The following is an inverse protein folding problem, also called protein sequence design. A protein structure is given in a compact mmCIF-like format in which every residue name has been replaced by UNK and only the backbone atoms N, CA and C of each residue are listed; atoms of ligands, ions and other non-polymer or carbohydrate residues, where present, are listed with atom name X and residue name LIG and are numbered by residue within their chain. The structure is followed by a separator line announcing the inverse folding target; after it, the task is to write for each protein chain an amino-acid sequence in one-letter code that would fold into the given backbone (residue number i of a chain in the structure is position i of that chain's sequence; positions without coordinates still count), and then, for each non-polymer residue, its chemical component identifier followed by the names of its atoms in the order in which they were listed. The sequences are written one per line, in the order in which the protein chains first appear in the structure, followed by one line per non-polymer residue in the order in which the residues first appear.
data_IF_410616654289
#
_entry.id   IF_410616654289
#
_cell.length_a   1.000
_cell.length_b   1.000
_cell.length_c   1.000
_cell.angle_alpha   90.00
_cell.angle_beta   90.00
_cell.angle_gamma   90.00
#
_symmetry.space_group_name_H-M   'P 1'
#
loop_
_entity.id
_entity.type
_entity.pdbx_description
1 polymer ?
#
# COMPACT_ATOMS: atom_id res chain seq x y z
N UNK A 1 9.12 -16.64 6.76
CA UNK A 1 9.88 -15.76 7.23
C UNK A 1 11.49 -15.08 6.47
N UNK A 2 11.79 -13.75 5.94
CA UNK A 2 12.65 -13.53 5.53
C UNK A 2 13.99 -13.48 6.11
N UNK A 3 15.05 -13.81 5.28
CA UNK A 3 16.60 -13.63 6.19
C UNK A 3 16.86 -12.55 7.04
N UNK A 4 17.79 -12.64 7.92
CA UNK A 4 18.32 -11.21 8.07
C UNK A 4 18.85 -10.40 6.70
N UNK A 5 18.88 -8.99 7.40
CA UNK A 5 19.55 -8.25 6.47
C UNK A 5 18.43 -7.84 4.99
N UNK A 6 17.70 -8.75 4.77
CA UNK A 6 16.21 -8.87 3.86
C UNK A 6 15.80 -7.56 3.86
N UNK A 7 15.59 -6.94 2.57
CA UNK A 7 14.81 -5.54 2.34
C UNK A 7 13.12 -5.89 1.85
N UNK A 8 12.05 -5.03 2.64
CA UNK A 8 11.14 -5.59 2.43
C UNK A 8 10.00 -4.04 2.48
N UNK A 9 9.40 -4.10 1.26
CA UNK A 9 8.89 -3.01 0.79
C UNK A 9 7.56 -3.05 1.55
N UNK A 10 7.18 -2.02 1.84
CA UNK A 10 5.48 -1.95 3.00
C UNK A 10 4.94 -1.38 1.98
N UNK A 11 3.72 -1.64 1.33
CA UNK A 11 2.70 -1.39 0.40
C UNK A 11 1.56 -0.52 1.39
N UNK A 12 1.65 0.13 2.11
CA UNK A 12 0.11 0.42 2.75
C UNK A 12 -0.80 0.94 2.08
N UNK A 13 -1.81 0.73 2.25
CA UNK A 13 -3.00 1.49 1.23
C UNK A 13 -4.77 0.89 2.53
N UNK A 14 -5.34 1.95 1.97
CA UNK A 14 -6.73 1.47 2.07
C UNK A 14 -7.21 0.04 1.81
N UNK A 15 -7.17 -0.33 0.52
CA UNK A 15 -7.39 -1.61 -0.48
C UNK A 15 -9.23 -1.91 -0.10
N UNK A 16 -9.59 -0.80 -0.61
CA UNK A 16 -11.28 -0.85 -0.57
C UNK A 16 -11.63 -0.56 -2.10
N UNK A 17 -12.00 -1.94 -2.85
CA UNK A 17 -10.91 -3.14 -2.61
C UNK A 17 -9.20 -2.92 -2.84
N UNK A 18 -8.81 -4.09 -2.39
CA UNK A 18 -7.38 -4.37 -3.59
C UNK A 18 -7.60 -4.91 -4.58
N UNK A 19 -6.45 -4.01 -6.63
CA UNK A 19 -7.25 -4.17 -7.31
C UNK A 19 -5.93 -4.44 -8.12
N UNK A 20 -6.14 -5.23 -9.28
CA UNK A 20 -4.80 -5.44 -10.44
C UNK A 20 -3.57 -4.44 -10.39
N UNK A 21 -4.41 -3.52 -10.36
CA UNK A 21 -3.44 -2.29 -10.38
C UNK A 21 -1.94 -2.02 -9.02
N UNK A 22 -2.81 -2.53 -8.03
CA UNK A 22 -2.18 -3.08 -6.46
C UNK A 22 -1.21 -3.79 -7.08
N UNK A 23 -1.54 -5.21 -7.60
CA UNK A 23 -0.97 -5.74 -7.38
C UNK A 23 0.33 -5.63 -8.92
N UNK A 24 0.15 -4.93 -9.86
CA UNK A 24 0.71 -4.51 -10.56
C UNK A 24 1.69 -4.41 -10.18
N UNK A 25 1.71 -2.84 -9.65
CA UNK A 25 2.71 -1.97 -8.77
C UNK A 25 3.36 -2.90 -7.71
N UNK A 26 3.03 -3.73 -7.07
CA UNK A 26 3.66 -4.41 -5.99
C UNK A 26 4.83 -5.25 -6.45
N UNK A 27 4.15 -6.19 -7.65
CA UNK A 27 5.66 -7.11 -8.41
C UNK A 27 6.46 -5.79 -9.06
N UNK A 28 6.01 -5.78 -9.76
CA UNK A 28 7.16 -3.79 -10.26
C UNK A 28 7.95 -3.89 -9.42
N UNK A 29 7.33 -3.04 -8.20
CA UNK A 29 8.16 -2.51 -7.41
C UNK A 29 9.34 -3.21 -6.56
N UNK A 30 8.95 -5.06 -6.37
CA UNK A 30 9.94 -6.11 -6.01
C UNK A 30 10.83 -6.07 -6.41
N UNK A 31 10.81 -5.91 -7.67
CA UNK A 31 11.81 -5.77 -8.88
C UNK A 31 13.04 -5.18 -9.32
N UNK A 32 12.15 -4.40 -9.40
CA UNK A 32 12.81 -2.74 -9.78
C UNK A 32 13.65 -1.69 -8.71
N UNK A 33 12.92 -1.83 -7.66
CA UNK A 33 13.65 -1.74 -5.98
C UNK A 33 14.10 -3.00 -5.30
N UNK A 34 14.53 -3.86 -5.85
CA UNK A 34 15.31 -5.12 -5.48
C UNK A 34 15.09 -5.56 -4.27
N UNK A 35 13.68 -5.55 -3.81
CA UNK A 35 12.79 -5.93 -2.39
C UNK A 35 12.85 -7.92 -2.23
N UNK A 36 13.17 -8.38 -1.15
CA UNK A 36 13.45 -9.50 -1.48
C UNK A 36 11.42 -9.66 -0.61
N UNK A 37 10.76 -9.10 -0.61
CA UNK A 37 9.33 -9.07 -0.13
C UNK A 37 8.65 -7.73 -0.84
N UNK A 38 7.23 -7.79 -1.27
CA UNK A 38 6.64 -6.67 -1.05
C UNK A 38 5.64 -6.95 0.56
N UNK A 39 5.71 -6.04 1.50
CA UNK A 39 4.67 -6.91 2.05
C UNK A 39 2.50 -5.29 1.77
N UNK A 40 1.93 -6.15 1.97
CA UNK A 40 0.61 -5.83 1.47
C UNK A 40 -0.23 -4.80 2.98
N UNK A 41 -0.21 -4.20 3.32
CA UNK A 41 -1.07 -3.79 4.58
C UNK A 41 -1.77 -2.84 4.60
N UNK A 42 -3.12 -3.56 5.05
CA UNK A 42 -4.09 -2.64 4.66
C UNK A 42 -3.97 -1.87 6.16
N UNK A 43 -4.65 -0.78 6.19
CA UNK A 43 -4.68 0.35 7.75
C UNK A 43 -6.15 -0.25 7.89
N UNK A 44 -6.17 -0.09 9.41
CA UNK A 44 -7.42 -0.14 10.14
C UNK A 44 -8.15 0.93 10.10
N UNK A 45 -7.65 2.04 10.55
CA UNK A 45 -8.51 3.86 10.46
C UNK A 45 -7.75 4.28 9.66
N UNK A 46 -8.17 4.76 8.13
CA UNK A 46 -6.73 6.03 7.46
C UNK A 46 -7.46 7.27 7.81
N UNK A 47 -6.03 7.83 8.67
CA UNK A 47 -5.91 9.43 9.37
C UNK A 47 -6.36 10.31 8.56
N UNK A 48 -6.30 10.33 6.95
CA UNK A 48 -6.97 11.15 6.04
C UNK A 48 -7.87 11.36 5.24
N UNK A 49 -8.77 10.33 5.52
CA UNK A 49 -9.97 9.90 4.99
C UNK A 49 -11.15 11.07 6.09
N UNK A 50 -12.21 11.75 5.12
CA UNK A 50 -13.43 11.97 5.77
C UNK A 50 -14.19 11.19 5.65
N UNK A 51 -14.55 9.97 4.99
CA UNK A 51 -15.44 8.61 5.20
C UNK A 51 -14.60 7.47 5.73
N UNK A 52 -15.20 7.08 6.08
CA UNK A 52 -15.38 5.41 6.71
C UNK A 52 -15.04 4.58 5.30
N UNK A 53 -14.25 3.42 5.37
CA UNK A 53 -13.91 2.68 4.07
C UNK A 53 -15.38 2.01 3.83
N UNK A 54 -15.64 1.56 2.39
CA UNK A 54 -16.92 1.26 2.54
C UNK A 54 -16.68 -0.37 3.09
N UNK A 55 -15.75 -0.97 3.10
CA UNK A 55 -15.75 -2.27 3.72
C UNK A 55 -14.78 -2.53 5.32
N UNK A 56 -15.11 -3.52 5.75
CA UNK A 56 -14.44 -3.34 7.33
C UNK A 56 -12.82 -3.37 6.81
N UNK A 57 -12.52 -3.39 8.15
CA UNK A 57 -10.83 -3.47 8.17
C UNK A 57 -10.39 -5.42 7.95
N UNK A 58 -11.31 -5.98 8.67
CA UNK A 58 -11.17 -7.61 8.25
C UNK A 58 -11.66 -7.86 7.37
N UNK A 59 -12.58 -7.51 6.32
CA UNK A 59 -12.82 -7.83 4.57
C UNK A 59 -12.32 -7.22 3.79
N UNK A 60 -11.38 -6.16 4.31
CA UNK A 60 -9.98 -5.56 3.34
C UNK A 60 -8.69 -6.14 3.82
N UNK A 61 -8.10 -6.90 4.66
CA UNK A 61 -7.41 -7.80 4.96
C UNK A 61 -7.72 -9.30 4.23
N UNK A 62 -9.12 -9.29 4.59
CA UNK A 62 -9.23 -11.14 3.78
C UNK A 62 -9.07 -10.87 2.22
N UNK A 63 -9.58 -9.51 1.59
CA UNK A 63 -9.32 -8.78 0.07
C UNK A 63 -7.70 -9.85 -0.54
N UNK A 64 -7.07 -8.69 0.56
CA UNK A 64 -5.41 -8.86 0.38
C UNK A 64 -4.94 -10.12 0.58
N UNK A 65 -5.10 -10.90 1.61
CA UNK A 65 -4.69 -12.63 1.99
C UNK A 65 -5.24 -13.59 0.48
N UNK A 66 -6.52 -12.77 -0.35
CA UNK A 66 -6.97 -13.82 -0.92
C UNK A 66 -6.24 -13.25 -2.63
N UNK A 67 -6.16 -12.10 -2.43
CA UNK A 67 -5.19 -11.33 -3.56
C UNK A 67 -3.77 -12.05 -4.10
N UNK A 68 -2.76 -12.07 -2.46
CA UNK A 68 -1.77 -12.43 -2.38
C UNK A 68 -1.26 -13.95 -3.03
N UNK A 69 -2.42 -14.85 -2.37
CA UNK A 69 -2.16 -16.26 -2.68
C UNK A 69 -1.41 -17.09 -3.49
N UNK A 70 -0.21 -17.85 -3.36
CA UNK A 70 0.89 -18.10 -4.07
C UNK A 70 1.19 -17.45 -5.03
N UNK A 71 1.32 -15.94 -4.58
CA UNK A 71 2.37 -14.89 -5.20
C UNK A 71 3.55 -14.71 -4.42
N UNK A 72 4.51 -15.59 -5.26
CA UNK A 72 5.89 -15.25 -4.63
C UNK A 72 6.40 -14.24 -4.56
N UNK A 73 7.09 -13.43 -2.64
CA UNK A 73 7.40 -12.55 -2.25
C UNK A 73 6.36 -11.45 -1.95
N UNK A 74 4.71 -11.58 -2.56
CA UNK A 74 4.07 -10.68 -1.87
C UNK A 74 3.36 -11.04 -0.59
N UNK A 75 3.44 -10.36 0.09
CA UNK A 75 3.23 -10.81 1.53
C UNK A 75 1.71 -10.03 2.68
N UNK A 76 1.13 -10.46 2.99
CA UNK A 76 -0.33 -10.13 3.50
C UNK A 76 0.11 -9.44 4.55
N UNK A 77 0.28 -8.54 5.43
CA UNK A 77 0.63 -8.06 6.76
C UNK A 77 -0.55 -7.19 7.51
N UNK A 78 -1.16 -8.01 8.60
CA UNK A 78 -2.00 -7.39 9.34
C UNK A 78 -1.59 -6.49 10.59
N UNK A 79 0.01 -5.99 10.38
CA UNK A 79 0.07 -5.61 11.76
C UNK A 79 -0.83 -4.22 12.03
N UNK A 80 -1.56 -3.61 11.16
CA UNK A 80 -1.92 -2.18 11.33
C UNK A 80 -3.85 -2.67 11.64
N UNK A 81 -4.09 -3.60 10.71
CA UNK A 81 -5.52 -4.22 11.26
C UNK A 81 -5.41 -4.90 13.38
N UNK A 82 -4.35 -5.78 13.34
CA UNK A 82 -4.45 -5.87 14.48
C UNK A 82 -4.01 -4.82 15.41
N UNK A 83 -3.08 -4.10 15.22
CA UNK A 83 -3.03 -3.15 15.92
C UNK A 83 -4.33 -1.93 16.73
N UNK A 84 -5.23 -2.23 15.75
CA UNK A 84 -6.52 -1.22 15.44
C UNK A 84 -6.51 0.24 15.67
N UNK A 85 -7.47 1.07 15.85
CA UNK A 85 -7.24 2.81 16.20
C UNK A 85 -7.05 3.33 14.62
N UNK A 86 -5.86 4.20 14.77
CA UNK A 86 -6.38 5.12 13.81
C UNK A 86 -4.44 4.81 13.38
N UNK A 87 -4.60 4.30 11.98
CA UNK A 87 -2.83 4.34 11.41
C UNK A 87 -2.26 4.87 10.97
N UNK A 88 -1.27 5.38 12.12
CA UNK A 88 -0.19 6.67 11.56
C UNK A 88 1.10 5.63 11.13
N UNK A 89 1.50 6.27 9.96
CA UNK A 89 2.83 5.79 9.31
C UNK A 89 3.76 5.20 10.35
N UNK A 90 4.07 6.88 10.83
CA UNK A 90 5.13 6.17 11.75
C UNK A 90 4.99 5.17 12.83
N UNK A 91 3.79 5.34 13.83
CA UNK A 91 3.70 3.80 14.66
C UNK A 91 3.84 2.46 13.69
N UNK A 92 4.00 2.48 13.09
CA UNK A 92 4.04 1.08 12.05
C UNK A 92 5.51 1.18 11.69
N UNK A 93 6.24 2.12 11.81
CA UNK A 93 7.49 2.08 11.16
C UNK A 93 8.18 1.66 12.55
N UNK A 94 8.10 2.52 13.88
CA UNK A 94 8.83 1.85 14.84
C UNK A 94 8.05 0.84 15.24
N UNK A 95 7.18 0.27 15.02
CA UNK A 95 6.78 -1.33 15.51
C UNK A 95 7.55 -2.05 14.89
N UNK A 96 7.65 -2.06 13.69
CA UNK A 96 8.29 -2.72 12.37
C UNK A 96 9.55 -2.78 12.32
N UNK A 97 9.99 -1.74 13.43
CA UNK A 97 11.58 -2.05 13.87
C UNK A 97 11.72 -2.58 15.10
N UNK A 98 10.31 -2.67 16.50
CA UNK A 98 11.03 -3.17 17.23
C UNK A 98 10.34 -4.84 17.13
N UNK A 99 9.91 -5.17 16.15
CA UNK A 99 8.81 -6.68 16.00
C UNK A 99 9.92 -7.75 15.17
N UNK A 100 10.35 -6.97 14.26
CA UNK A 100 11.64 -7.32 13.53
C UNK A 100 12.95 -7.16 13.32
N UNK A 101 14.08 -7.12 14.59
CA UNK A 101 15.06 -6.71 14.35
C UNK A 101 16.01 -6.95 13.67
N UNK A 102 16.84 -6.51 12.91
CA UNK A 102 18.00 -7.09 11.77
C UNK A 102 17.03 -6.71 10.31
N UNK A 103 15.95 -6.46 9.84
CA UNK A 103 15.46 -6.53 8.63
C UNK A 103 15.43 -4.66 8.55
N UNK A 104 15.70 -4.24 7.08
CA UNK A 104 15.45 -3.28 6.32
C UNK A 104 14.06 -2.91 6.05
N UNK A 105 13.16 -2.05 6.26
CA UNK A 105 11.82 -1.61 5.73
C UNK A 105 12.10 -0.29 4.89
N UNK A 106 11.57 -0.22 3.80
CA UNK A 106 11.19 0.49 2.81
C UNK A 106 9.37 1.33 2.53
N UNK A 107 8.62 2.31 2.74
CA UNK A 107 7.67 2.66 2.33
C UNK A 107 7.54 2.92 1.43
N UNK A 108 6.76 2.25 0.70
CA UNK A 108 6.41 1.80 -1.07
C UNK A 108 4.90 3.07 -1.55
N UNK A 109 5.46 4.68 -1.87
CA UNK A 109 4.38 5.30 -2.02
C UNK A 109 4.41 5.90 -3.48
N UNK A 110 3.00 5.97 -3.75
CA UNK A 110 2.73 6.36 -5.14
C UNK A 110 3.29 8.09 -5.04
N UNK A 111 3.64 8.84 -5.82
CA UNK A 111 4.21 10.20 -5.83
C UNK A 111 2.93 10.93 -5.60
N UNK A 112 1.78 11.03 -5.75
CA UNK A 112 0.35 11.60 -5.31
C UNK A 112 0.59 11.54 -3.94
N UNK A 113 0.68 10.50 -3.43
CA UNK A 113 0.67 10.45 -1.53
C UNK A 113 2.09 10.87 -1.36
N UNK A 114 3.08 10.67 -1.81
CA UNK A 114 4.27 11.52 -1.22
C UNK A 114 4.35 13.30 -1.36
N UNK A 115 3.47 13.56 -2.10
CA UNK A 115 3.16 15.01 -2.26
C UNK A 115 3.00 15.50 -0.87
N UNK A 116 1.91 14.66 -0.08
CA UNK A 116 0.86 14.89 1.25
C UNK A 116 2.00 14.65 2.43
N UNK A 117 3.17 14.18 2.34
CA UNK A 117 3.74 13.88 3.35
C UNK A 117 4.07 14.41 4.55
N UNK A 118 4.13 16.22 4.05
CA UNK A 118 3.83 17.14 5.14
C UNK A 118 2.79 17.04 6.09
N UNK A 119 2.22 16.54 5.90
CA UNK A 119 0.43 16.66 6.61
C UNK A 119 0.52 15.65 7.53
N UNK A 120 1.24 14.67 7.40
CA UNK A 120 1.28 13.46 8.06
C UNK A 120 1.90 13.63 9.69
N UNK A 121 1.53 12.65 10.53
CA UNK A 121 1.56 12.69 11.94
C UNK A 121 3.07 12.65 11.87
N UNK A 122 4.26 13.35 12.98
CA UNK A 122 5.56 13.72 13.02
C UNK A 122 6.04 13.63 11.70
N UNK A 123 5.81 14.08 10.52
CA UNK A 123 5.96 13.97 9.51
C UNK A 123 8.13 14.11 9.73
N UNK A 124 8.68 15.01 10.61
CA UNK A 124 10.02 14.95 10.29
C UNK A 124 10.86 13.60 11.02
N UNK A 125 10.05 12.93 11.88
CA UNK A 125 10.52 11.58 12.56
C UNK A 125 10.15 11.08 11.66
N UNK A 126 9.25 10.91 10.96
CA UNK A 126 8.86 9.83 9.57
C UNK A 126 10.04 10.27 8.43
N UNK A 127 10.65 11.17 8.30
CA UNK A 127 11.50 11.06 7.00
C UNK A 127 13.05 10.67 7.44
N UNK A 128 13.52 11.08 8.89
CA UNK A 128 14.58 10.45 9.39
C UNK A 128 14.65 9.11 9.65
N UNK A 129 13.67 8.60 10.77
CA UNK A 129 13.68 7.01 10.91
C UNK A 129 13.30 5.96 9.43
N UNK A 130 12.22 6.62 8.46
CA UNK A 130 12.19 5.48 7.29
C UNK A 130 13.12 5.29 6.25
N UNK A 131 13.28 4.92 5.44
CA UNK A 131 13.44 4.48 4.29
C UNK A 131 12.13 4.42 3.30
N UNK A 132 12.59 5.20 1.62
CA UNK A 132 11.03 5.28 0.51
C UNK A 132 11.62 4.67 -0.65
N UNK A 133 10.51 3.97 -1.59
CA UNK A 133 10.35 4.27 -2.66
C UNK A 133 9.50 4.88 -3.26
N UNK A 134 10.16 5.58 -3.96
CA UNK A 134 8.65 6.37 -4.20
C UNK A 134 8.49 5.79 -5.86
N UNK A 135 6.99 5.76 -6.19
CA UNK A 135 6.99 5.32 -7.68
C UNK A 135 6.07 6.59 -8.36
N UNK A 136 6.41 6.64 -9.54
CA UNK A 136 5.52 7.82 -10.24
C UNK A 136 4.83 6.66 -10.96
N UNK A 137 3.04 7.92 -10.86
CA UNK A 137 2.19 7.05 -11.90
C UNK A 137 1.85 8.21 -13.05
N UNK A 138 1.50 7.58 -14.18
CA UNK A 138 0.94 8.57 -15.32
C UNK A 138 0.76 10.18 -15.33
N UNK A 139 0.13 10.12 -14.17
CA UNK A 139 -0.58 11.40 -14.12
C UNK A 139 0.37 12.51 -12.85
N UNK A 140 0.97 11.52 -12.47
CA UNK A 140 1.75 12.67 -11.63
C UNK A 140 3.23 12.07 -11.18
N UNK A 141 4.05 13.10 -11.82
CA UNK A 141 5.45 12.49 -11.78
C UNK A 141 6.44 13.62 -10.99
N UNK A 142 7.01 12.90 -10.04
CA UNK A 142 8.10 13.62 -9.22
C UNK A 142 9.34 13.84 -9.87
N UNK A 143 9.76 15.01 -9.61
CA UNK A 143 11.38 15.19 -10.08
C UNK A 143 12.46 15.15 -8.75
N UNK A 144 13.72 14.28 -8.70
CA UNK A 144 14.40 14.34 -7.10
C UNK A 144 14.77 15.92 -6.09
N UNK A 145 14.51 16.86 -7.13
CA UNK A 145 14.39 17.97 -6.65
C UNK A 145 13.62 18.19 -6.10
N UNK A 146 11.86 18.01 -5.95
CA UNK A 146 10.81 18.02 -5.66
C UNK A 146 10.28 17.22 -3.89
N UNK A 147 11.19 16.00 -3.88
CA UNK A 147 11.28 15.35 -3.31
C UNK A 147 12.39 16.47 -1.86
N UNK A 148 13.46 16.50 -2.26
CA UNK A 148 14.69 17.18 -1.46
C UNK A 148 13.89 18.51 -0.83
N UNK A 149 13.19 19.48 -1.34
CA UNK A 149 11.95 20.39 -0.74
C UNK A 149 10.97 19.94 0.02
N UNK A 150 10.37 18.47 -0.14
CA UNK A 150 9.63 18.16 0.95
C UNK A 150 10.23 17.53 2.01
N UNK A 151 11.63 17.17 2.29
CA UNK A 151 12.22 16.56 2.93
C UNK A 151 13.03 15.15 2.92
N UNK A 152 12.94 14.53 2.04
CA UNK A 152 13.20 13.13 1.68
C UNK A 152 15.06 13.13 1.72
N UNK A 153 16.11 12.75 2.07
CA UNK A 153 16.57 12.56 2.53
C UNK A 153 17.00 11.72 0.77
N UNK A 154 18.35 12.20 0.56
CA UNK A 154 18.82 11.19 -0.79
C UNK A 154 18.94 9.87 -0.41
N UNK A 155 19.87 9.51 1.01
CA UNK A 155 20.34 8.38 1.21
C UNK A 155 19.32 7.69 1.47
N UNK A 156 17.80 7.62 1.69
CA UNK A 156 16.83 7.05 2.05
C UNK A 156 15.68 7.10 1.49
N UNK A 157 15.62 7.84 0.12
CA UNK A 157 14.63 7.34 -0.48
C UNK A 157 15.04 7.52 -2.00
N UNK A 158 14.48 7.23 -2.93
CA UNK A 158 15.00 6.80 -4.65
C UNK A 158 13.64 6.86 -5.23
N UNK A 159 13.32 7.17 -6.39
CA UNK A 159 12.18 7.33 -7.17
C UNK A 159 12.38 6.36 -8.30
N UNK A 160 11.15 5.56 -8.44
CA UNK A 160 10.80 4.17 -9.77
C UNK A 160 10.09 5.07 -10.56
N UNK A 161 10.38 4.35 -11.96
CA UNK A 161 8.97 4.70 -12.88
C UNK A 161 8.34 3.45 -12.85
N UNK A 162 7.65 3.46 -12.83
CA UNK A 162 6.16 2.04 -12.96
C UNK A 162 5.46 1.79 -14.37
N UNK A 163 4.92 0.86 -14.97
CA UNK A 163 4.19 0.67 -15.83
C UNK A 163 2.57 -0.06 -15.32
N UNK A 164 1.95 0.22 -15.01
CA UNK A 164 0.67 -0.33 -14.16
C UNK A 164 -0.40 0.77 -14.30
N UNK A 165 -1.45 -0.63 -15.01
CA UNK A 165 -2.79 -0.13 -15.21
C UNK A 165 -3.34 1.04 -14.54
N UNK A 166 -4.47 1.53 -15.04
CA UNK A 166 -4.79 3.15 -14.32
C UNK A 166 -6.44 2.49 -14.01
N UNK A 167 -5.47 1.54 -13.10
CA UNK A 167 -7.50 1.13 -11.94
C UNK A 167 -7.22 1.61 -11.03
N UNK A 168 -8.05 2.58 -9.97
CA UNK A 168 -8.57 3.46 -8.94
C UNK A 168 -9.46 2.32 -8.32
N UNK A 169 -9.66 2.06 -7.31
CA UNK A 169 -10.56 1.57 -5.76
C UNK A 169 -12.04 2.26 -6.19
N UNK A 170 -12.41 3.26 -6.14
CA UNK A 170 -13.70 4.10 -6.80
C UNK A 170 -13.99 3.55 -8.34
N UNK A 171 -13.50 2.96 -9.25
CA UNK A 171 -13.95 2.03 -10.41
C UNK A 171 -14.59 1.06 -10.00
N UNK A 172 -13.95 0.39 -9.30
CA UNK A 172 -14.60 -1.19 -8.90
C UNK A 172 -16.06 -1.22 -8.19
N UNK A 173 -15.93 0.06 -7.13
CA UNK A 173 -17.23 0.22 -6.47
C UNK A 173 -18.04 0.95 -7.33
N UNK A 174 -17.83 1.70 -8.16
CA UNK A 174 -19.19 2.25 -8.97
C UNK A 174 -19.55 1.43 -9.98
N UNK A 175 -18.66 0.34 -10.32
CA UNK A 175 -19.28 -0.72 -11.15
C UNK A 175 -20.54 -1.82 -10.49
N UNK A 176 -20.25 -2.18 -9.43
CA UNK A 176 -20.54 -3.02 -8.22
C UNK A 176 -21.81 -2.49 -8.15
N UNK A 177 -21.86 -1.18 -7.92
CA UNK A 177 -23.01 -0.11 -7.14
C UNK A 177 -24.28 -0.17 -8.66
N UNK A 178 -23.74 -0.04 -9.89
CA UNK A 178 -24.11 -0.77 -11.06
C UNK A 178 -24.37 -2.15 -11.83
N UNK A 179 -24.54 -2.52 -10.68
CA UNK A 179 -24.71 -4.01 -11.40
C UNK A 179 -23.68 -4.75 -11.91
N UNK A 180 -22.77 -4.00 -12.93
CA UNK A 180 -21.63 -4.30 -13.76
C UNK A 180 -20.30 -5.52 -13.24
N UNK A 181 -20.23 -6.13 -14.15
CA UNK A 181 -18.92 -6.80 -14.04
C UNK A 181 -17.31 -6.05 -13.48
N UNK A 182 -16.37 -6.99 -12.41
CA UNK A 182 -15.22 -6.05 -11.92
C UNK A 182 -14.11 -7.39 -12.60
N UNK A 183 -14.10 -8.34 -13.29
CA UNK A 183 -13.17 -9.28 -13.14
C UNK A 183 -12.13 -8.59 -13.97
N UNK A 184 -12.11 -8.14 -14.63
CA UNK A 184 -10.82 -7.17 -15.22
C UNK A 184 -10.10 -6.63 -13.83
N UNK A 185 -10.93 -5.77 -13.27
CA UNK A 185 -10.39 -4.93 -12.56
C UNK A 185 -10.16 -5.47 -11.45
N UNK A 186 -10.12 -6.61 -10.79
CA UNK A 186 -9.55 -7.33 -9.20
C UNK A 186 -9.18 -8.48 -9.48
N UNK A 187 -8.82 -9.60 -8.99
CA UNK A 187 -8.27 -10.74 -9.30
C UNK A 187 -9.59 -11.48 -8.65
N UNK A 188 -9.60 -12.54 -9.21
CA UNK A 188 -10.59 -13.59 -9.52
C UNK A 188 -11.09 -13.86 -7.75
N UNK A 189 -9.95 -14.72 -7.05
CA UNK A 189 -10.81 -14.55 -5.54
C UNK A 189 -11.33 -13.30 -5.21
N UNK A 190 -11.04 -12.58 -5.64
CA UNK A 190 -11.36 -11.25 -4.72
C UNK A 190 -12.32 -10.96 -5.12
N UNK A 191 -12.89 -11.09 -6.72
CA UNK A 191 -14.32 -10.71 -7.12
C UNK A 191 -15.00 -11.63 -6.48
N UNK A 192 -15.03 -12.82 -6.07
CA UNK A 192 -15.84 -13.79 -5.46
C UNK A 192 -15.87 -13.79 -3.88
N UNK A 193 -15.02 -12.95 -3.48
CA UNK A 193 -15.40 -12.71 -1.93
C UNK A 193 -16.23 -11.63 -1.72
N UNK A 194 -16.07 -10.51 -2.67
CA UNK A 194 -16.77 -9.28 -3.02
C UNK A 194 -18.57 -9.86 -2.98
N UNK A 195 -18.76 -10.87 -4.44
CA UNK A 195 -19.81 -11.31 -4.57
C UNK A 195 -20.23 -12.13 -3.45
N UNK A 196 -19.39 -12.91 -2.53
CA UNK A 196 -20.18 -13.83 -1.81
C UNK A 196 -20.38 -13.47 -0.57
N UNK A 197 -20.16 -12.11 -0.22
CA UNK A 197 -20.15 -11.19 0.98
C UNK A 197 -21.36 -9.89 0.74
N UNK A 198 -21.79 -9.94 -0.23
CA UNK A 198 -22.64 -8.58 -0.77
C UNK A 198 -21.85 -7.16 -0.93
N UNK A 199 -20.23 -7.03 -0.21
CA UNK A 199 -19.76 -5.59 -0.15
C UNK A 199 -20.03 -4.80 -1.69
N UNK A 200 -19.81 -3.81 -1.47
CA UNK A 200 -20.11 -2.66 -2.43
C UNK A 200 -21.53 -1.93 -3.20
N UNK A 201 -22.28 -3.11 -2.61
CA UNK A 201 -23.78 -3.06 -3.04
C UNK A 201 -24.60 -1.92 -2.61
N UNK A 202 -25.07 -0.64 -3.17
CA UNK A 202 -25.28 -0.02 -2.36
C UNK A 202 -26.87 -0.06 -1.68
#
# INVERSE_FOLDING_TARGET
MPAPGAVIGIMGGTFDPLHNGHLAAARQLRGVANLDEVWLMPNANPPHRTAAPAASAEDRMRMVELAVAGLDGLVPSRIEVDRGGISYTIDTVRQLARDFPGRRFALLLGSDVALQIRSWRDADALLDEASFVIFNRPETTLAPQTLHELGFAPARSRIVHLDTPAIAAHQVRDRLARGAPIDDLVPAPVADYIRTHDLYRG
#
